data_IF_062663503987
#
_entry.id   IF_062663503987
#
_cell.length_a   1.000
_cell.length_b   1.000
_cell.length_c   1.000
_cell.angle_alpha   90.00
_cell.angle_beta   90.00
_cell.angle_gamma   90.00
#
_symmetry.space_group_name_H-M   'P 1'
#
loop_
_entity.id
_entity.type
_entity.pdbx_description
1 polymer ?
#
# COMPACT_ATOMS: atom_id res chain seq x y z
N UNK A 1 5.31 40.78 -11.66
CA UNK A 1 5.39 38.87 -11.88
C UNK A 1 4.13 38.71 -11.88
N UNK A 2 3.46 38.19 -12.70
CA UNK A 2 1.57 37.40 -12.07
C UNK A 2 2.16 36.58 -11.49
N UNK A 3 1.19 36.55 -9.86
CA UNK A 3 0.72 35.37 -9.34
C UNK A 3 0.22 33.90 -10.34
N UNK A 4 0.81 32.98 -10.26
CA UNK A 4 0.00 31.94 -11.15
C UNK A 4 -1.40 31.86 -10.15
N UNK A 5 -2.53 32.03 -11.19
CA UNK A 5 -3.71 31.74 -10.87
C UNK A 5 -3.83 29.96 -9.81
N UNK A 6 -4.63 30.47 -9.17
CA UNK A 6 -4.82 29.13 -7.90
C UNK A 6 -4.99 27.96 -8.36
N UNK A 7 -4.69 26.97 -8.54
CA UNK A 7 -5.06 25.65 -9.22
C UNK A 7 -6.66 25.52 -8.66
N UNK A 8 -7.23 25.53 -9.77
CA UNK A 8 -8.64 25.02 -9.38
C UNK A 8 -8.91 23.76 -9.24
N UNK A 9 -8.79 23.15 -7.53
CA UNK A 9 -9.34 21.87 -7.29
C UNK A 9 -10.65 21.14 -8.32
N UNK A 10 -10.28 20.36 -9.11
CA UNK A 10 -11.21 19.55 -10.04
C UNK A 10 -11.20 18.05 -9.40
N UNK A 11 -12.34 17.53 -8.35
CA UNK A 11 -12.63 16.84 -7.69
C UNK A 11 -12.25 15.08 -8.55
N UNK A 12 -12.32 15.52 -9.51
CA UNK A 12 -12.98 14.32 -10.69
C UNK A 12 -10.86 13.92 -11.69
N UNK A 13 -10.90 15.09 -12.02
CA UNK A 13 -9.12 14.76 -12.47
C UNK A 13 -8.28 13.93 -10.99
N UNK A 14 -8.18 14.91 -9.60
CA UNK A 14 -7.57 14.50 -8.35
C UNK A 14 -8.12 12.89 -8.32
N UNK A 15 -9.42 12.83 -8.19
CA UNK A 15 -9.77 11.59 -7.72
C UNK A 15 -9.59 10.33 -9.05
N UNK A 16 -9.59 10.68 -10.36
CA UNK A 16 -8.45 10.06 -11.22
C UNK A 16 -7.30 9.54 -11.21
N UNK A 17 -5.94 10.90 -11.18
CA UNK A 17 -4.84 10.75 -10.59
C UNK A 17 -4.85 9.59 -9.49
N UNK A 18 -5.27 10.32 -8.37
CA UNK A 18 -5.15 9.30 -7.26
C UNK A 18 -5.44 7.38 -7.86
N UNK A 19 -6.72 7.22 -8.31
CA UNK A 19 -6.82 6.11 -8.67
C UNK A 19 -6.08 5.37 -9.10
N UNK A 20 -4.92 6.05 -10.41
CA UNK A 20 -3.91 5.84 -11.42
C UNK A 20 -2.91 5.44 -10.32
N UNK A 21 -2.61 6.58 -9.62
CA UNK A 21 -1.59 6.03 -8.52
C UNK A 21 -1.47 5.00 -7.44
N UNK A 22 -2.78 4.94 -7.15
CA UNK A 22 -3.00 3.51 -6.27
C UNK A 22 -3.11 2.32 -7.27
N UNK A 23 -3.36 2.30 -8.46
CA UNK A 23 -3.47 1.26 -9.04
C UNK A 23 -1.47 0.75 -9.59
N UNK A 24 -1.06 1.98 -9.62
CA UNK A 24 0.63 1.59 -10.15
C UNK A 24 1.25 1.19 -8.39
N UNK A 25 0.81 1.99 -7.43
CA UNK A 25 1.17 0.99 -5.83
C UNK A 25 1.06 -0.44 -5.65
N UNK A 26 -0.81 -0.64 -6.33
CA UNK A 26 -0.32 -2.10 -6.40
C UNK A 26 0.37 -2.78 -7.02
N UNK A 27 0.85 -2.58 -8.48
CA UNK A 27 1.21 -3.33 -8.77
C UNK A 27 3.02 -3.56 -8.30
N UNK A 28 3.58 -2.25 -7.98
CA UNK A 28 4.67 -2.06 -6.86
C UNK A 28 4.75 -3.42 -5.74
N UNK A 29 3.60 -2.94 -4.91
CA UNK A 29 3.60 -4.30 -3.99
C UNK A 29 3.51 -5.89 -4.34
N UNK A 30 2.66 -6.07 -5.51
CA UNK A 30 2.70 -7.27 -6.25
C UNK A 30 4.07 -7.40 -6.63
N UNK A 31 4.93 -6.67 -7.24
CA UNK A 31 6.25 -6.52 -7.81
C UNK A 31 7.28 -7.12 -6.58
N UNK A 32 7.14 -6.89 -5.12
CA UNK A 32 7.68 -6.87 -3.81
C UNK A 32 8.68 -5.46 -3.65
N UNK A 33 8.26 -4.50 -4.53
CA UNK A 33 8.21 -2.87 -4.26
C UNK A 33 7.87 -2.61 -3.15
N UNK A 34 8.46 -1.65 -2.11
CA UNK A 34 8.10 -0.53 -1.09
C UNK A 34 7.25 0.24 -1.78
N UNK A 35 5.92 0.55 -1.01
CA UNK A 35 5.20 2.09 -1.11
C UNK A 35 5.06 2.86 0.21
N UNK A 36 5.00 3.96 -0.17
CA UNK A 36 4.71 5.10 1.07
C UNK A 36 3.68 4.65 1.56
N UNK A 37 3.23 3.61 2.72
CA UNK A 37 1.57 3.77 3.21
C UNK A 37 1.16 5.21 3.94
N UNK A 38 2.22 5.84 4.30
CA UNK A 38 1.66 6.56 5.27
C UNK A 38 1.21 8.02 4.17
N UNK A 39 1.98 8.12 2.84
CA UNK A 39 1.75 9.03 1.71
C UNK A 39 0.63 8.54 1.32
N UNK A 40 -0.14 7.39 0.55
CA UNK A 40 -1.28 7.16 0.26
C UNK A 40 -2.45 7.42 1.42
N UNK A 41 -2.23 7.07 2.90
CA UNK A 41 -2.97 7.16 3.77
C UNK A 41 -3.63 8.96 3.71
N UNK A 42 -2.41 9.67 3.64
CA UNK A 42 -2.62 11.03 3.58
C UNK A 42 -3.66 11.48 2.68
N UNK A 43 -3.23 11.13 1.30
CA UNK A 43 -3.99 11.10 -0.06
C UNK A 43 -5.70 10.83 0.16
N UNK A 44 -5.66 9.89 0.74
CA UNK A 44 -6.78 9.19 0.84
C UNK A 44 -8.03 10.05 1.89
N UNK A 45 -7.07 10.38 2.88
CA UNK A 45 -8.01 11.54 3.90
C UNK A 45 -8.42 12.82 3.00
N UNK A 46 -7.81 13.23 2.25
CA UNK A 46 -7.55 14.47 1.65
C UNK A 46 -8.72 14.46 0.81
N UNK A 47 -8.90 13.25 0.24
CA UNK A 47 -9.89 12.91 -1.06
C UNK A 47 -10.81 13.05 -0.86
N UNK A 48 -10.92 11.98 0.58
CA UNK A 48 -12.52 11.92 1.02
C UNK A 48 -13.52 13.42 1.59
N UNK A 49 -12.42 14.31 2.17
CA UNK A 49 -12.74 16.09 2.86
C UNK A 49 -13.02 16.13 1.35
N UNK A 50 -12.99 16.17 0.28
CA UNK A 50 -13.03 16.78 -1.08
C UNK A 50 -14.37 16.08 -1.46
N UNK A 51 -14.72 15.00 -1.64
CA UNK A 51 -15.74 14.32 -2.09
C UNK A 51 -16.92 14.79 -1.14
N UNK A 52 -16.74 15.12 0.52
CA UNK A 52 -17.79 15.28 1.05
C UNK A 52 -18.51 16.90 0.86
N UNK A 53 -17.68 17.85 0.26
CA UNK A 53 -17.71 18.89 -0.01
C UNK A 53 -18.35 19.26 -1.48
N UNK A 54 -18.35 17.73 -2.06
CA UNK A 54 -18.87 17.84 -3.26
C UNK A 54 -20.29 17.45 -3.35
N UNK A 55 -21.25 18.62 -4.20
CA UNK A 55 -22.45 18.91 -4.53
C UNK A 55 -23.17 18.26 -5.21
N UNK A 56 -24.54 17.73 -5.84
CA UNK A 56 -25.43 17.17 -6.40
C UNK A 56 -25.01 16.36 -7.69
N UNK A 57 -24.66 16.56 -8.42
CA UNK A 57 -24.42 15.86 -9.47
C UNK A 57 -22.97 15.10 -9.43
N UNK A 58 -22.56 16.14 -9.23
CA UNK A 58 -20.20 15.88 -8.83
C UNK A 58 -20.59 14.77 -8.21
N UNK A 59 -21.12 13.96 -6.92
CA UNK A 59 -21.07 12.98 -6.53
C UNK A 59 -21.81 12.18 -7.24
N UNK A 60 -22.73 11.82 -7.97
CA UNK A 60 -22.95 10.77 -8.93
C UNK A 60 -21.67 10.76 -9.57
N UNK A 61 -20.96 11.02 -10.59
CA UNK A 61 -20.16 11.16 -11.13
C UNK A 61 -18.79 10.82 -10.61
N UNK A 62 -18.88 10.87 -9.47
CA UNK A 62 -17.54 10.53 -8.33
C UNK A 62 -17.83 9.19 -7.78
N UNK A 63 -18.91 8.67 -7.51
CA UNK A 63 -19.68 7.42 -7.15
C UNK A 63 -18.67 6.29 -8.04
N UNK A 64 -18.89 5.65 -8.78
CA UNK A 64 -17.63 4.88 -10.16
C UNK A 64 -16.42 4.80 -9.78
N UNK A 65 -15.89 6.01 -9.84
CA UNK A 65 -14.37 5.86 -9.46
C UNK A 65 -14.05 5.92 -7.65
N UNK A 66 -15.05 6.33 -6.93
CA UNK A 66 -14.94 5.70 -5.39
C UNK A 66 -15.08 4.57 -5.48
N UNK A 67 -15.90 3.85 -5.99
CA UNK A 67 -16.09 2.79 -5.87
C UNK A 67 -15.03 1.22 -6.32
N UNK A 68 -14.15 2.09 -7.19
CA UNK A 68 -12.84 1.55 -8.39
C UNK A 68 -11.89 1.93 -6.83
N UNK A 69 -11.64 2.83 -6.30
CA UNK A 69 -10.87 3.23 -4.98
C UNK A 69 -10.77 1.78 -3.93
N UNK A 70 -12.13 2.25 -3.42
CA UNK A 70 -12.31 1.14 -2.63
C UNK A 70 -11.83 -0.40 -2.89
N UNK A 71 -12.27 -0.75 -3.69
CA UNK A 71 -12.08 -1.53 -4.83
C UNK A 71 -10.30 -2.33 -4.34
N UNK A 72 -9.47 -1.53 -5.06
CA UNK A 72 -8.40 -1.24 -5.29
C UNK A 72 -7.04 -1.27 -4.01
N UNK A 73 -8.05 -0.29 -2.81
CA UNK A 73 -7.35 -0.35 -1.18
C UNK A 73 -7.90 -1.73 -0.46
N UNK A 74 -9.27 -2.69 -0.97
CA UNK A 74 -8.91 -3.73 -0.60
C UNK A 74 -8.18 -5.22 -1.02
N UNK A 75 -7.90 -4.94 -2.15
CA UNK A 75 -6.73 -5.71 -3.14
C UNK A 75 -5.52 -5.41 -2.41
N UNK A 76 -5.04 -4.60 -1.92
CA UNK A 76 -3.66 -3.77 -1.91
C UNK A 76 -4.11 -4.22 -0.36
N UNK A 77 -4.97 -4.03 0.79
CA UNK A 77 -4.47 -4.47 2.04
C UNK A 77 -4.66 -5.66 2.09
N UNK A 78 -4.86 -6.78 1.14
CA UNK A 78 -4.98 -8.29 1.10
C UNK A 78 -3.64 -9.09 0.97
N UNK A 79 -3.12 -8.18 -0.20
CA UNK A 79 -1.90 -7.98 -0.59
C UNK A 79 -0.29 -7.70 0.44
N UNK A 80 -1.00 -6.84 1.44
CA UNK A 80 0.37 -6.32 2.83
C UNK A 80 0.10 -7.26 3.57
N UNK A 81 -1.08 -7.71 3.63
CA UNK A 81 -1.22 -8.85 4.61
C UNK A 81 -0.88 -10.33 4.34
N UNK A 82 -0.83 -10.63 2.68
CA UNK A 82 0.27 -11.73 2.48
C UNK A 82 1.41 -11.48 2.61
N UNK A 83 2.21 -10.56 2.00
CA UNK A 83 3.60 -10.25 2.10
C UNK A 83 3.77 -10.36 3.78
N UNK A 84 3.34 -9.61 4.53
CA UNK A 84 3.64 -9.73 5.99
C UNK A 84 3.30 -11.17 6.79
N UNK A 85 3.01 -12.05 6.54
CA UNK A 85 2.58 -13.67 6.41
C UNK A 85 3.46 -14.50 6.17
N UNK A 86 4.03 -14.17 4.92
CA UNK A 86 5.21 -14.66 4.03
C UNK A 86 6.55 -14.32 5.06
N UNK A 87 7.08 -12.71 5.29
CA UNK A 87 8.10 -12.49 5.70
C UNK A 87 7.97 -13.23 7.06
N UNK A 88 6.89 -13.00 7.99
CA UNK A 88 6.83 -13.79 9.19
C UNK A 88 7.34 -15.33 8.67
N UNK A 89 7.16 -16.15 8.16
CA UNK A 89 6.95 -17.53 7.61
C UNK A 89 8.60 -17.72 7.06
N UNK A 90 8.89 -16.57 6.70
CA UNK A 90 10.63 -16.63 6.36
C UNK A 90 11.89 -16.97 7.31
N UNK A 91 10.96 -15.49 8.11
CA UNK A 91 11.93 -15.54 9.50
C UNK A 91 11.73 -16.24 10.36
N UNK A 92 11.37 -16.89 10.77
CA UNK A 92 10.77 -18.45 11.24
C UNK A 92 11.69 -19.50 10.72
N UNK A 93 11.44 -19.74 9.41
CA UNK A 93 12.21 -20.75 9.21
C UNK A 93 14.03 -20.53 9.02
N UNK A 94 14.42 -19.04 9.23
CA UNK A 94 15.75 -18.69 9.31
C UNK A 94 16.34 -18.68 10.52
N UNK A 95 14.90 -18.23 11.28
CA UNK A 95 15.74 -18.62 13.14
C UNK A 95 15.73 -20.35 13.27
N UNK A 96 14.61 -20.99 13.11
CA UNK A 96 14.76 -22.61 12.75
C UNK A 96 15.99 -23.33 11.88
N UNK A 97 16.27 -22.58 11.42
CA UNK A 97 17.38 -23.04 10.48
C UNK A 97 18.68 -22.50 11.13
N UNK A 98 19.08 -22.03 11.48
CA UNK A 98 20.34 -21.05 12.51
C UNK A 98 20.08 -21.74 13.83
N UNK A 99 18.95 -22.10 14.28
CA UNK A 99 18.49 -23.04 15.71
C UNK A 99 19.61 -24.38 15.37
N UNK A 100 18.72 -25.27 14.56
CA UNK A 100 19.22 -26.46 14.00
C UNK A 100 20.94 -26.50 13.59
N UNK A 101 21.47 -25.63 13.11
CA UNK A 101 23.37 -25.56 12.84
C UNK A 101 23.27 -25.29 14.54
N UNK A 102 23.24 -24.46 15.13
CA UNK A 102 24.02 -23.98 16.15
C UNK A 102 23.78 -25.44 16.90
N UNK A 103 22.56 -26.73 17.13
CA UNK A 103 22.74 -27.78 18.02
C UNK A 103 23.89 -29.03 16.96
N UNK A 104 23.83 -28.94 16.09
CA UNK A 104 24.55 -29.76 15.08
C UNK A 104 26.03 -29.44 15.01
N UNK A 105 26.19 -28.13 14.94
CA UNK A 105 27.84 -28.26 15.42
C UNK A 105 28.15 -28.59 16.51
N UNK A 106 27.48 -28.96 17.59
CA UNK A 106 28.65 -29.38 18.98
C UNK A 106 28.97 -30.82 19.14
N UNK A 107 29.05 -31.65 18.44
CA UNK A 107 29.32 -32.68 18.18
C UNK A 107 30.70 -32.96 17.24
N UNK A 108 31.63 -32.13 17.78
CA UNK A 108 33.20 -32.05 16.79
C UNK A 108 33.77 -31.75 17.95
N UNK A 109 34.69 -32.46 19.33
CA UNK A 109 35.29 -31.74 20.03
C UNK A 109 35.78 -32.91 21.45
N UNK A 110 36.24 -33.59 21.44
CA UNK A 110 36.88 -34.73 22.43
C UNK A 110 36.21 -35.93 22.43
N UNK A 111 37.28 -37.24 22.59
CA UNK A 111 38.13 -37.55 23.10
C UNK A 111 39.23 -38.21 21.27
N UNK A 112 40.31 -38.49 21.40
CA UNK A 112 41.64 -38.75 21.91
C UNK A 112 41.93 -39.94 22.81
#
# INVERSE_FOLDING_TARGET
MKDPAPRRFDPVIELRAFAEALEASHKIVRAGGMVDLNGLEAQVEQLCAEVVKSEGQLRLELLPLLESVIRTLSVLEEELRLCARQSAQGDVADKRLRAQSAYSGGISGKAS
#
